data_IF_535852149766
#
_entry.id   IF_535852149766
#
_cell.length_a   1.000
_cell.length_b   1.000
_cell.length_c   1.000
_cell.angle_alpha   90.00
_cell.angle_beta   90.00
_cell.angle_gamma   90.00
#
_symmetry.space_group_name_H-M   'P 1'
#
loop_
_entity.id
_entity.type
_entity.pdbx_description
1 polymer ?
#
# COMPACT_ATOMS: atom_id res chain seq x y z
N UNK A 1 16.30 13.49 -6.82
CA UNK A 1 16.14 13.77 -8.39
C UNK A 1 15.50 12.92 -8.72
N UNK A 2 14.05 12.59 -9.41
CA UNK A 2 13.12 11.54 -10.09
C UNK A 2 14.14 11.58 -11.75
N UNK A 3 14.48 10.00 -11.61
CA UNK A 3 14.93 9.61 -12.68
C UNK A 3 14.20 10.23 -14.06
N UNK A 4 14.89 10.43 -15.23
CA UNK A 4 14.18 10.52 -16.40
C UNK A 4 13.47 8.96 -17.08
N UNK A 5 12.52 9.12 -17.69
CA UNK A 5 11.39 7.79 -17.82
C UNK A 5 12.52 7.24 -19.27
N UNK A 6 13.08 5.71 -18.47
CA UNK A 6 13.32 5.26 -19.67
C UNK A 6 12.97 4.66 -20.32
N UNK A 7 11.70 4.51 -21.07
CA UNK A 7 10.58 4.22 -21.81
C UNK A 7 9.79 4.98 -21.66
N UNK A 8 9.30 4.99 -22.50
CA UNK A 8 7.78 6.67 -22.88
C UNK A 8 6.81 5.69 -23.91
N UNK A 9 6.29 4.71 -23.14
CA UNK A 9 5.05 4.08 -23.61
C UNK A 9 3.56 4.95 -23.41
N UNK A 10 2.63 5.58 -24.44
CA UNK A 10 1.50 6.55 -23.90
C UNK A 10 0.61 5.62 -23.54
N UNK A 11 0.01 4.64 -23.52
CA UNK A 11 -0.70 3.69 -22.82
C UNK A 11 -0.58 3.18 -22.08
N UNK A 12 0.80 3.08 -21.07
CA UNK A 12 0.75 2.46 -19.77
C UNK A 12 0.31 2.97 -18.57
N UNK A 13 0.23 2.78 -17.16
CA UNK A 13 0.61 3.42 -16.23
C UNK A 13 1.95 3.12 -15.56
N UNK A 14 2.33 4.38 -15.04
CA UNK A 14 4.05 4.36 -14.65
C UNK A 14 3.67 3.72 -13.20
N UNK A 15 4.15 2.47 -12.53
CA UNK A 15 3.97 2.59 -11.22
C UNK A 15 5.82 3.45 -10.55
N UNK A 16 5.56 4.24 -9.91
CA UNK A 16 6.54 5.39 -9.29
C UNK A 16 6.38 5.47 -7.99
N UNK A 17 7.86 4.94 -7.37
CA UNK A 17 8.15 4.40 -6.04
C UNK A 17 9.09 5.41 -5.49
N UNK A 18 8.67 6.08 -4.58
CA UNK A 18 9.85 6.89 -4.20
C UNK A 18 10.32 6.58 -2.72
N UNK A 19 11.90 6.19 -2.65
CA UNK A 19 12.53 5.06 -1.75
C UNK A 19 13.49 6.19 -1.49
N UNK A 20 14.23 5.86 -0.17
CA UNK A 20 15.06 6.39 0.24
C UNK A 20 16.69 6.12 -0.04
N UNK A 21 17.74 6.83 -0.39
CA UNK A 21 19.10 6.41 -0.92
C UNK A 21 19.47 4.81 -0.27
N UNK A 22 19.84 4.03 -0.42
CA UNK A 22 20.56 2.95 0.29
C UNK A 22 19.63 2.13 1.56
N UNK A 23 18.12 1.75 1.33
CA UNK A 23 17.21 2.05 2.17
C UNK A 23 17.04 2.36 3.75
N UNK A 24 17.73 3.80 3.21
CA UNK A 24 17.38 4.89 4.18
C UNK A 24 16.46 5.70 4.45
N UNK A 25 15.90 5.59 5.77
CA UNK A 25 14.72 6.69 5.84
C UNK A 25 14.34 8.03 4.61
N UNK A 26 12.86 7.95 3.91
CA UNK A 26 13.03 8.99 2.80
C UNK A 26 12.99 10.13 3.84
N UNK A 27 12.35 10.24 4.34
CA UNK A 27 12.29 11.23 5.57
C UNK A 27 12.86 11.51 7.16
N UNK A 28 14.08 12.20 6.87
CA UNK A 28 14.73 12.38 8.22
C UNK A 28 14.07 13.47 9.30
N UNK A 29 13.93 14.39 9.12
CA UNK A 29 13.44 15.41 9.93
C UNK A 29 12.30 16.12 9.21
N UNK A 30 11.27 16.44 10.11
CA UNK A 30 9.50 17.38 9.78
C UNK A 30 10.04 18.32 8.39
N UNK A 31 11.18 19.03 8.35
CA UNK A 31 11.10 19.64 7.25
C UNK A 31 11.68 18.75 5.90
N UNK A 32 12.13 18.08 5.91
CA UNK A 32 12.05 16.84 4.82
C UNK A 32 10.82 16.26 4.37
N UNK A 33 9.95 16.58 5.11
CA UNK A 33 8.49 15.91 5.08
C UNK A 33 7.83 16.67 4.23
N UNK A 34 7.26 18.30 4.63
CA UNK A 34 7.15 19.05 4.08
C UNK A 34 7.32 19.72 2.71
N UNK A 35 8.65 19.20 2.88
CA UNK A 35 9.56 19.47 1.40
C UNK A 35 8.76 18.22 0.20
N UNK A 36 9.28 17.04 0.71
CA UNK A 36 8.26 15.78 0.19
C UNK A 36 7.10 16.05 0.10
N UNK A 37 6.19 16.23 0.45
CA UNK A 37 5.22 17.10 0.52
C UNK A 37 4.78 17.89 -1.03
N UNK A 38 5.20 18.99 -0.64
CA UNK A 38 5.36 20.09 -1.55
C UNK A 38 5.83 19.52 -2.91
N UNK A 39 6.49 18.57 -2.70
CA UNK A 39 7.23 18.37 -4.86
C UNK A 39 5.55 17.21 -5.12
N UNK A 40 5.45 16.55 -3.85
CA UNK A 40 4.01 15.84 -4.60
C UNK A 40 3.27 15.98 -5.05
N UNK A 41 2.48 17.06 -4.03
CA UNK A 41 1.53 17.96 -4.89
C UNK A 41 1.87 18.30 -5.93
N UNK A 42 2.90 19.45 -6.05
CA UNK A 42 3.22 19.74 -7.31
C UNK A 42 3.34 18.58 -8.58
N UNK A 43 3.75 17.88 -7.94
CA UNK A 43 3.76 16.49 -9.31
C UNK A 43 2.58 15.87 -9.29
N UNK A 44 1.14 16.00 -8.71
CA UNK A 44 -0.35 15.45 -9.07
C UNK A 44 -0.72 16.70 -9.17
N UNK A 45 -0.58 17.75 -9.70
CA UNK A 45 -0.82 19.33 -10.20
C UNK A 45 0.04 19.24 -11.55
N UNK A 46 1.10 18.91 -11.74
CA UNK A 46 1.48 18.86 -12.86
C UNK A 46 1.42 17.56 -13.93
N UNK A 47 1.54 16.38 -13.66
CA UNK A 47 1.33 15.33 -14.26
C UNK A 47 0.26 14.67 -13.67
N UNK A 48 -0.35 13.54 -14.90
CA UNK A 48 -1.42 12.70 -14.67
C UNK A 48 -1.06 11.83 -13.67
N UNK A 49 -0.12 12.28 -12.61
CA UNK A 49 -0.02 10.94 -11.19
C UNK A 49 -1.20 10.82 -10.32
N UNK A 50 -1.73 9.66 -10.29
CA UNK A 50 -2.38 9.40 -9.11
C UNK A 50 -1.27 9.18 -7.62
N UNK A 51 -1.53 9.50 -6.74
CA UNK A 51 -1.60 9.16 -5.26
C UNK A 51 -2.08 8.06 -4.50
N UNK A 52 -1.34 7.09 -4.71
CA UNK A 52 -1.88 5.48 -4.53
C UNK A 52 -1.22 5.42 -2.97
N UNK A 53 -2.05 5.84 -1.70
CA UNK A 53 -1.59 5.26 -0.35
C UNK A 53 -2.47 3.94 -0.10
N UNK A 54 -1.33 2.65 -1.01
CA UNK A 54 -1.42 1.25 -0.89
C UNK A 54 -1.93 0.60 0.68
N UNK A 55 -0.82 1.05 1.57
CA UNK A 55 -1.82 0.57 2.58
C UNK A 55 -3.17 1.53 3.46
N UNK A 56 -3.47 2.51 2.82
CA UNK A 56 -4.99 2.64 3.53
C UNK A 56 -6.44 2.24 2.34
N UNK A 57 -5.63 2.00 1.33
CA UNK A 57 -6.77 1.22 0.38
C UNK A 57 -6.69 0.15 0.94
N UNK A 58 -5.69 -0.94 1.16
CA UNK A 58 -5.78 -2.44 1.78
C UNK A 58 -6.53 -2.66 3.15
N UNK A 59 -6.35 -1.78 3.39
CA UNK A 59 -6.85 -1.46 5.17
C UNK A 59 -8.35 -1.48 4.85
N UNK A 60 -9.08 -0.21 3.92
CA UNK A 60 -10.85 -0.07 3.36
C UNK A 60 -10.90 -1.39 2.65
N UNK A 61 -10.13 -2.09 2.14
CA UNK A 61 -11.28 -2.94 1.12
C UNK A 61 -10.88 -4.28 1.93
N UNK A 62 -9.84 -4.62 2.95
CA UNK A 62 -9.88 -5.53 3.89
C UNK A 62 -10.98 -5.24 5.15
N UNK A 63 -10.90 -4.53 5.61
CA UNK A 63 -11.97 -4.01 6.75
C UNK A 63 -13.56 -3.93 6.13
N UNK A 64 -14.03 -3.44 5.06
CA UNK A 64 -14.79 -3.65 4.38
C UNK A 64 -15.62 -5.39 4.34
N UNK A 65 -14.43 -6.10 3.95
CA UNK A 65 -14.66 -7.65 3.22
C UNK A 65 -14.73 -8.44 5.01
N UNK A 66 -14.04 -7.84 5.71
CA UNK A 66 -14.09 -8.84 6.52
C UNK A 66 -15.09 -7.97 8.09
N UNK A 67 -15.85 -7.01 7.94
CA UNK A 67 -16.52 -6.32 8.87
C UNK A 67 -16.29 -5.59 10.08
N UNK A 68 -15.13 -5.25 9.63
CA UNK A 68 -13.84 -4.93 11.15
C UNK A 68 -13.86 -2.85 10.34
N UNK A 69 -13.73 -2.42 11.23
CA UNK A 69 -12.92 -0.57 11.07
C UNK A 69 -11.32 -0.92 11.22
N UNK A 70 -11.32 -0.17 9.92
CA UNK A 70 -10.12 -0.19 9.10
C UNK A 70 -9.24 0.69 10.61
N UNK A 71 -9.11 0.69 11.44
CA UNK A 71 -8.40 1.70 12.85
C UNK A 71 -8.03 0.14 13.44
N UNK A 72 -8.87 -0.69 13.92
CA UNK A 72 -8.71 -2.19 14.42
C UNK A 72 -7.26 -2.84 13.67
N UNK A 73 -7.07 -2.95 12.16
CA UNK A 73 -6.37 -3.34 11.62
C UNK A 73 -4.94 -3.06 12.11
N UNK A 74 -4.70 -1.81 12.79
CA UNK A 74 -3.38 -0.61 13.09
C UNK A 74 -3.11 -1.15 14.43
N UNK A 75 -4.11 -1.59 15.28
CA UNK A 75 -3.83 -1.70 16.73
C UNK A 75 -3.12 -2.93 17.06
N UNK A 76 -2.28 -2.76 18.27
CA UNK A 76 -1.09 -3.79 18.37
C UNK A 76 -1.91 -5.34 18.68
N UNK A 77 -2.96 -5.41 19.13
CA UNK A 77 -4.14 -6.42 19.78
C UNK A 77 -4.24 -7.34 18.54
N UNK A 78 -3.96 -8.20 18.63
CA UNK A 78 -4.76 -9.60 17.98
C UNK A 78 -6.05 -9.58 17.67
N UNK A 79 -6.87 -8.47 18.14
CA UNK A 79 -8.14 -8.89 17.80
C UNK A 79 -8.85 -9.12 16.57
N UNK A 80 -8.21 -8.83 15.32
CA UNK A 80 -8.63 -9.00 13.87
C UNK A 80 -8.83 -10.23 13.44
N UNK A 81 -7.64 -11.14 14.35
CA UNK A 81 -7.23 -12.49 13.64
C UNK A 81 -7.28 -12.52 12.18
N UNK A 82 -7.55 -12.81 11.63
CA UNK A 82 -7.69 -13.56 9.84
C UNK A 82 -7.21 -12.37 9.14
N UNK A 83 -8.30 -11.10 9.28
CA UNK A 83 -8.36 -9.76 8.45
C UNK A 83 -6.65 -9.55 8.93
N UNK A 84 -6.86 -9.07 9.87
CA UNK A 84 -5.08 -8.73 9.86
C UNK A 84 -4.07 -9.24 9.37
N UNK A 85 -4.38 -10.71 9.11
CA UNK A 85 -3.37 -11.47 8.49
C UNK A 85 -3.24 -11.35 7.23
N UNK A 86 -4.74 -10.91 6.39
CA UNK A 86 -4.87 -10.49 5.27
C UNK A 86 -4.45 -8.98 4.59
N UNK A 87 -4.56 -8.56 5.61
CA UNK A 87 -4.51 -7.09 5.30
C UNK A 87 -2.74 -6.90 5.26
N UNK A 88 -1.85 -7.76 5.99
CA UNK A 88 -0.47 -7.99 6.22
C UNK A 88 0.13 -8.57 4.87
N UNK A 89 -0.26 -9.74 4.63
CA UNK A 89 0.15 -10.22 3.20
C UNK A 89 -0.19 -9.16 2.11
N UNK A 90 -1.30 -8.23 1.58
CA UNK A 90 -1.46 -8.15 0.68
C UNK A 90 -1.17 -6.51 0.74
N UNK A 91 -0.43 -6.45 1.66
CA UNK A 91 0.61 -4.86 1.97
C UNK A 91 1.37 -5.28 1.71
N UNK A 92 2.37 -6.15 1.94
CA UNK A 92 3.20 -7.00 1.17
C UNK A 92 3.47 -7.26 0.05
N UNK A 93 2.62 -8.07 -0.77
CA UNK A 93 2.64 -7.93 -2.09
C UNK A 93 2.46 -6.87 -2.88
N UNK A 94 1.50 -5.72 -2.59
CA UNK A 94 1.09 -4.54 -3.60
C UNK A 94 1.93 -3.43 -3.24
N UNK A 95 2.50 -3.27 -1.95
CA UNK A 95 4.23 -1.65 -1.84
C UNK A 95 5.33 -2.12 -2.36
N UNK A 96 5.39 -3.38 -1.73
CA UNK A 96 6.71 -3.22 -2.23
C UNK A 96 8.09 -3.59 -1.16
N UNK A 97 7.01 -2.57 -0.06
CA UNK A 97 8.00 -2.27 1.15
C UNK A 97 8.23 -3.72 2.24
N UNK A 98 9.30 -3.48 3.12
CA UNK A 98 10.03 -4.14 3.70
C UNK A 98 9.20 -4.60 4.74
N UNK A 99 9.21 -5.89 5.25
CA UNK A 99 7.94 -6.52 6.47
C UNK A 99 8.15 -5.63 7.49
N UNK A 100 9.08 -5.17 7.94
CA UNK A 100 9.30 -4.16 8.96
C UNK A 100 8.26 -2.85 8.75
N UNK A 101 8.44 -2.04 7.31
CA UNK A 101 7.69 -0.83 7.36
C UNK A 101 6.39 -1.43 8.00
N UNK A 102 5.93 -2.54 6.47
CA UNK A 102 3.96 -3.12 6.94
C UNK A 102 3.74 -3.59 8.37
N UNK A 103 4.71 -4.07 9.11
CA UNK A 103 4.71 -4.38 10.62
C UNK A 103 4.47 -3.14 11.13
N UNK A 104 5.05 -1.91 10.87
CA UNK A 104 4.73 -0.92 11.69
C UNK A 104 3.39 0.04 11.40
N UNK A 105 2.62 -0.29 10.02
CA UNK A 105 1.48 0.12 9.74
C UNK A 105 0.17 -0.83 10.92
N UNK A 106 0.82 -2.11 11.16
CA UNK A 106 -0.36 -2.65 11.17
C UNK A 106 0.03 -2.85 12.96
N UNK A 107 0.09 -1.71 13.81
CA UNK A 107 0.65 -1.74 15.60
C UNK A 107 1.99 -2.45 15.81
N UNK A 108 3.13 -2.08 14.99
CA UNK A 108 4.79 -2.12 15.39
C UNK A 108 4.73 -3.81 15.60
N UNK A 109 4.54 -4.78 14.50
CA UNK A 109 4.74 -6.19 14.65
C UNK A 109 5.59 -6.30 14.38
N UNK A 110 6.50 -7.31 14.79
CA UNK A 110 7.76 -7.36 14.76
C UNK A 110 8.45 -8.24 13.15
N UNK A 111 9.57 -7.84 12.57
CA UNK A 111 9.43 -8.52 11.46
C UNK A 111 9.62 -9.97 11.39
N UNK A 112 9.66 -10.67 12.57
CA UNK A 112 9.64 -12.32 13.15
C UNK A 112 8.73 -12.60 13.34
N UNK A 113 7.53 -12.04 13.38
CA UNK A 113 6.14 -11.92 13.94
C UNK A 113 5.67 -12.09 12.40
N UNK A 114 5.67 -11.71 11.40
CA UNK A 114 5.08 -11.82 9.96
C UNK A 114 5.90 -12.90 9.21
N UNK A 115 7.42 -13.12 9.65
CA UNK A 115 7.57 -14.67 9.27
C UNK A 115 7.05 -15.86 9.46
N UNK A 116 6.01 -15.75 10.50
CA UNK A 116 4.71 -16.68 11.60
C UNK A 116 3.55 -16.48 10.82
N UNK A 117 3.16 -15.50 10.04
CA UNK A 117 1.59 -14.78 10.27
C UNK A 117 1.62 -15.41 8.37
N UNK A 118 3.14 -14.55 7.41
CA UNK A 118 2.38 -14.79 5.74
C UNK A 118 2.44 -15.99 5.47
N UNK A 119 2.99 -17.49 6.06
CA UNK A 119 3.45 -18.78 5.55
C UNK A 119 1.88 -19.33 5.96
N UNK A 120 1.33 -19.24 7.09
CA UNK A 120 -0.13 -19.42 7.55
C UNK A 120 -0.95 -19.27 5.98
N UNK A 121 -0.91 -17.67 5.75
CA UNK A 121 -2.06 -17.15 4.50
C UNK A 121 -1.40 -18.12 3.21
N UNK A 122 -0.48 -18.50 3.22
CA UNK A 122 -0.04 -18.83 2.22
C UNK A 122 0.05 -20.52 1.28
N UNK A 123 0.37 -20.88 2.79
CA UNK A 123 0.06 -22.45 3.28
C UNK A 123 -1.36 -22.93 3.50
N UNK A 124 -2.10 -22.18 3.28
CA UNK A 124 -3.65 -22.12 3.31
C UNK A 124 -4.37 -22.87 4.44
N UNK A 125 -3.39 -22.93 5.84
CA UNK A 125 -4.22 -23.14 7.28
C UNK A 125 -5.46 -21.88 7.68
N UNK A 126 -5.38 -21.27 6.68
CA UNK A 126 -6.76 -19.99 6.41
C UNK A 126 -7.69 -20.22 5.05
N UNK A 127 -8.31 -20.38 5.00
CA UNK A 127 -8.99 -20.48 3.27
C UNK A 127 -9.92 -19.45 3.23
N UNK A 128 -8.31 -18.64 2.53
CA UNK A 128 -8.68 -17.15 2.46
C UNK A 128 -8.41 -16.75 0.91
N UNK A 129 -7.70 -17.98 0.03
CA UNK A 129 -7.34 -18.07 -1.35
C UNK A 129 -8.18 -16.67 -2.41
N UNK A 130 -9.24 -17.07 -1.97
CA UNK A 130 -10.30 -17.16 -3.24
C UNK A 130 -10.92 -15.39 -2.93
N UNK A 131 -10.83 -15.31 -0.97
CA UNK A 131 -10.43 -13.76 -0.36
C UNK A 131 -9.33 -13.33 -1.05
N UNK A 132 -7.93 -13.48 -0.85
CA UNK A 132 -6.91 -12.97 -1.89
C UNK A 132 -7.19 -12.30 -3.16
N UNK A 133 -7.76 -13.04 -3.80
CA UNK A 133 -7.79 -12.85 -5.28
C UNK A 133 -8.85 -11.93 -5.68
N UNK A 134 -9.85 -12.05 -5.23
CA UNK A 134 -10.91 -10.86 -5.08
C UNK A 134 -10.70 -9.59 -4.36
N UNK A 135 -10.04 -9.72 -3.37
CA UNK A 135 -8.91 -8.25 -2.74
C UNK A 135 -7.93 -7.92 -3.93
N UNK A 136 -6.97 -8.66 -4.22
CA UNK A 136 -6.49 -8.33 -5.07
C UNK A 136 -6.67 -7.49 -6.41
N UNK A 137 -8.25 -8.26 -6.86
CA UNK A 137 -8.98 -7.78 -7.85
C UNK A 137 -9.09 -6.20 -7.64
N UNK A 138 -10.03 -5.97 -6.54
CA UNK A 138 -10.81 -5.22 -5.99
C UNK A 138 -9.80 -3.77 -5.58
N UNK A 139 -8.69 -4.16 -4.98
CA UNK A 139 -7.43 -3.17 -4.64
C UNK A 139 -6.79 -2.82 -5.81
N UNK A 140 -6.76 -3.06 -7.02
CA UNK A 140 -6.26 -3.42 -8.60
C UNK A 140 -7.65 -2.12 -9.34
N UNK A 141 -9.09 -2.47 -9.15
CA UNK A 141 -10.54 -1.97 -9.66
C UNK A 141 -10.66 -0.80 -9.06
N UNK A 142 -10.53 -0.44 -8.17
CA UNK A 142 -10.08 0.59 -7.23
C UNK A 142 -8.76 1.61 -7.60
N UNK A 143 -7.91 0.66 -8.01
CA UNK A 143 -7.09 1.26 -8.18
C UNK A 143 -6.94 2.39 -9.89
N UNK A 144 -8.08 1.33 -10.57
CA UNK A 144 -8.49 2.06 -12.11
C UNK A 144 -9.58 2.86 -12.04
N UNK A 145 -10.43 3.12 -11.09
CA UNK A 145 -11.39 3.67 -11.36
C UNK A 145 -11.32 5.16 -10.55
N UNK A 146 -9.92 5.84 -10.77
CA UNK A 146 -9.95 7.46 -11.04
C UNK A 146 -9.12 7.94 -11.75
N UNK A 147 -9.04 8.55 -12.78
CA UNK A 147 -10.15 9.74 -13.01
C UNK A 147 -11.18 9.56 -14.07
N UNK A 148 -12.24 10.18 -14.61
CA UNK A 148 -13.02 10.69 -14.70
C UNK A 148 -13.10 12.11 -14.31
N UNK A 149 -11.68 12.45 -14.50
CA UNK A 149 -11.96 14.06 -14.55
C UNK A 149 -11.59 14.47 -15.98
N UNK A 150 -13.20 15.90 -15.74
CA UNK A 150 -13.48 15.85 -17.37
C UNK A 150 -12.50 16.50 -17.69
N UNK A 151 -12.41 15.99 -19.62
CA UNK A 151 -12.22 16.99 -20.53
C UNK A 151 -12.66 18.49 -20.32
N UNK A 152 -12.18 19.34 -20.24
CA UNK A 152 -12.48 20.55 -20.55
C UNK A 152 -11.00 21.13 -22.06
N UNK A 153 -11.88 21.22 -22.72
CA UNK A 153 -11.37 22.07 -24.14
C UNK A 153 -11.21 23.14 -23.72
#
# INVERSE_FOLDING_TARGET
MARALRLNCPDVVYHVSSRGNGRASTVCKDHDRERFLRQLENNVATHTVCLYVWLLIVDRCVAERYGTDPKQLRQHRRRTGIAKAVAVELSCRLTGESARTVGRHYGSIRSSSLGNIRPKVREGQFDVRSDLDHLLSRVRTVHVASPENGRKV
#
